data_IF_926887760947
#
_entry.id   IF_926887760947
#
_cell.length_a   1.000
_cell.length_b   1.000
_cell.length_c   1.000
_cell.angle_alpha   90.00
_cell.angle_beta   90.00
_cell.angle_gamma   90.00
#
_symmetry.space_group_name_H-M   'P 1'
#
loop_
_entity.id
_entity.type
_entity.pdbx_description
1 polymer ?
#
# COMPACT_ATOMS: atom_id res chain seq x y z
N UNK A 1 16.85 -0.95 -5.07
CA UNK A 1 17.08 -0.17 -5.65
C UNK A 1 16.31 0.20 -7.25
N UNK A 2 15.82 -0.63 -7.64
CA UNK A 2 14.59 0.39 -9.16
C UNK A 2 13.70 1.28 -8.47
N UNK A 3 13.40 1.51 -7.35
CA UNK A 3 12.25 2.91 -7.12
C UNK A 3 13.29 3.72 -6.77
N UNK A 4 15.18 3.75 -6.38
CA UNK A 4 15.30 4.83 -6.76
C UNK A 4 15.98 5.23 -7.65
N UNK A 5 15.96 4.47 -8.79
CA UNK A 5 16.20 4.65 -10.25
C UNK A 5 15.20 5.44 -10.86
N UNK A 6 13.89 4.82 -10.63
CA UNK A 6 12.68 5.68 -10.61
C UNK A 6 12.60 7.13 -10.40
N UNK A 7 13.22 7.69 -8.59
CA UNK A 7 12.91 8.34 -8.35
C UNK A 7 14.28 9.72 -9.14
N UNK A 8 14.98 9.28 -9.31
CA UNK A 8 15.97 9.94 -10.21
C UNK A 8 15.31 10.23 -11.72
N UNK A 9 14.89 9.41 -12.89
CA UNK A 9 14.26 9.44 -13.98
C UNK A 9 12.52 10.28 -13.74
N UNK A 10 12.21 10.44 -12.46
CA UNK A 10 10.63 10.36 -12.41
C UNK A 10 9.69 11.29 -12.94
N UNK A 11 10.53 12.14 -13.86
CA UNK A 11 9.10 12.81 -14.61
C UNK A 11 9.32 12.50 -15.85
N UNK A 12 10.85 11.57 -16.56
CA UNK A 12 10.48 10.98 -17.75
C UNK A 12 9.41 9.44 -17.72
N UNK A 13 9.56 8.62 -15.94
CA UNK A 13 8.81 7.68 -16.30
C UNK A 13 7.22 8.02 -16.16
N UNK A 14 6.75 9.39 -15.57
CA UNK A 14 6.12 9.78 -14.97
C UNK A 14 5.36 9.58 -16.56
N UNK A 15 6.02 10.67 -17.28
CA UNK A 15 5.38 11.20 -19.02
C UNK A 15 5.17 10.00 -19.27
N UNK A 16 5.65 9.00 -19.61
CA UNK A 16 6.11 7.53 -20.75
C UNK A 16 4.80 6.66 -19.82
N UNK A 17 4.61 6.62 -18.41
CA UNK A 17 3.38 5.94 -17.53
C UNK A 17 1.79 6.71 -18.26
N UNK A 18 2.25 7.95 -18.35
CA UNK A 18 0.60 8.34 -18.34
C UNK A 18 0.21 8.26 -20.20
N UNK A 19 1.55 8.61 -21.20
CA UNK A 19 1.30 8.11 -22.32
C UNK A 19 0.73 6.69 -22.96
N UNK A 20 0.56 5.78 -22.25
CA UNK A 20 1.07 4.70 -22.35
C UNK A 20 -0.78 3.83 -21.18
N UNK A 21 -0.82 4.53 -20.28
CA UNK A 21 -2.39 4.45 -19.45
C UNK A 21 -2.92 3.28 -19.80
N UNK A 22 -3.47 3.45 -21.54
CA UNK A 22 -4.67 3.05 -22.21
C UNK A 22 -4.17 1.42 -22.10
N UNK A 23 -3.14 1.21 -22.41
CA UNK A 23 -2.44 -0.21 -22.61
C UNK A 23 -2.09 -0.85 -21.29
N UNK A 24 -1.62 0.05 -20.70
CA UNK A 24 -1.31 -0.62 -18.61
C UNK A 24 -2.99 -0.53 -18.28
N UNK A 25 -3.96 -0.24 -18.74
CA UNK A 25 -5.33 -0.38 -18.10
C UNK A 25 -5.97 -1.70 -18.73
N UNK A 26 -5.63 -1.99 -20.34
CA UNK A 26 -5.86 -3.05 -20.97
C UNK A 26 -5.24 -4.47 -20.53
N UNK A 27 -3.46 -3.94 -20.30
CA UNK A 27 -2.82 -5.16 -20.20
C UNK A 27 -3.35 -5.73 -18.54
N UNK A 28 -3.06 -4.59 -17.39
CA UNK A 28 -4.16 -4.98 -16.18
C UNK A 28 -5.30 -5.39 -15.99
N UNK A 29 -5.91 -5.64 -17.07
CA UNK A 29 -7.45 -6.02 -16.91
C UNK A 29 -7.36 -7.35 -17.67
N UNK A 30 -6.42 -7.37 -18.49
CA UNK A 30 -6.34 -8.87 -19.11
C UNK A 30 -5.59 -9.45 -18.56
N UNK A 31 -4.71 -9.22 -17.84
CA UNK A 31 -3.52 -10.12 -16.69
C UNK A 31 -4.53 -10.55 -15.27
N UNK A 32 -5.21 -9.66 -14.81
CA UNK A 32 -6.40 -10.18 -14.03
C UNK A 32 -7.37 -11.01 -14.35
N UNK A 33 -7.80 -11.00 -15.50
CA UNK A 33 -8.38 -11.80 -16.48
C UNK A 33 -7.68 -13.28 -16.09
N UNK A 34 -6.59 -13.40 -16.85
CA UNK A 34 -5.77 -14.10 -17.18
C UNK A 34 -4.96 -14.88 -15.98
N UNK A 35 -5.24 -14.36 -14.88
CA UNK A 35 -5.11 -15.34 -13.15
C UNK A 35 -6.20 -16.13 -13.19
N UNK A 36 -7.30 -15.95 -13.75
CA UNK A 36 -8.36 -16.98 -13.69
C UNK A 36 -8.38 -18.51 -14.64
N UNK A 37 -7.73 -17.82 -15.68
CA UNK A 37 -7.18 -18.88 -16.73
C UNK A 37 -6.00 -19.83 -16.46
N UNK A 38 -4.60 -19.22 -15.83
CA UNK A 38 -3.94 -19.78 -15.39
C UNK A 38 -4.46 -20.62 -13.74
N UNK A 39 -4.88 -19.95 -12.96
CA UNK A 39 -5.90 -21.40 -11.94
C UNK A 39 -6.24 -22.37 -12.18
N UNK A 40 -7.19 -22.13 -13.47
CA UNK A 40 -7.68 -23.08 -13.91
C UNK A 40 -6.73 -24.58 -14.88
N UNK A 41 -6.02 -23.77 -15.43
CA UNK A 41 -4.90 -24.18 -16.29
C UNK A 41 -3.97 -24.80 -15.08
N UNK A 42 -3.62 -24.40 -13.92
CA UNK A 42 -2.72 -25.20 -13.16
C UNK A 42 -3.88 -26.43 -12.43
N UNK A 43 -4.77 -26.22 -12.16
CA UNK A 43 -5.56 -26.97 -11.41
C UNK A 43 -5.99 -28.32 -12.53
N UNK A 44 -6.63 -28.17 -13.66
CA UNK A 44 -6.75 -28.85 -14.49
C UNK A 44 -5.85 -29.96 -15.52
N UNK A 45 -4.55 -29.16 -15.75
CA UNK A 45 -3.39 -29.92 -16.18
C UNK A 45 -2.50 -30.18 -15.95
N UNK A 46 -1.73 -29.25 -14.44
CA UNK A 46 -0.41 -29.72 -14.14
C UNK A 46 -1.04 -30.59 -12.89
N UNK A 47 -2.16 -30.56 -12.03
CA UNK A 47 -2.69 -31.56 -11.06
C UNK A 47 -2.04 -30.86 -10.00
N UNK A 48 -2.05 -29.73 -9.93
CA UNK A 48 -0.85 -28.85 -8.69
C UNK A 48 -2.36 -29.01 -7.86
N UNK A 49 -1.46 -29.61 -6.25
CA UNK A 49 -2.34 -28.64 -5.30
C UNK A 49 -2.54 -27.29 -5.27
N UNK A 50 -3.79 -27.12 -4.02
CA UNK A 50 -4.61 -25.94 -4.26
C UNK A 50 -3.08 -24.71 -3.66
N UNK A 51 -2.31 -25.21 -2.92
CA UNK A 51 -1.45 -24.24 -2.86
C UNK A 51 -0.45 -23.57 -3.52
N UNK A 52 0.07 -24.88 -4.28
CA UNK A 52 0.93 -24.52 -5.31
C UNK A 52 0.60 -23.96 -6.82
N UNK A 53 -1.06 -24.14 -6.78
CA UNK A 53 -1.53 -23.51 -7.67
C UNK A 53 -2.15 -21.77 -7.63
N UNK A 54 -1.56 -21.53 -6.88
CA UNK A 54 -2.15 -20.29 -6.44
C UNK A 54 -0.86 -19.33 -5.87
N UNK A 55 0.26 -19.81 -5.90
CA UNK A 55 1.48 -19.56 -5.39
C UNK A 55 1.84 -18.21 -6.37
N UNK A 56 2.50 -17.45 -4.90
CA UNK A 56 2.54 -16.22 -5.55
C UNK A 56 4.01 -15.76 -6.63
N UNK A 57 5.13 -16.79 -6.66
CA UNK A 57 6.15 -17.25 -6.52
C UNK A 57 5.93 -17.83 -8.56
N UNK A 58 4.89 -17.66 -9.43
CA UNK A 58 5.08 -17.88 -10.59
C UNK A 58 5.17 -16.82 -11.23
N UNK A 59 5.93 -16.84 -12.47
CA UNK A 59 6.57 -15.82 -13.34
C UNK A 59 5.66 -14.90 -13.81
N UNK A 60 4.32 -15.66 -14.42
CA UNK A 60 3.34 -14.53 -14.71
C UNK A 60 2.73 -13.56 -13.11
N UNK A 61 2.80 -13.97 -12.06
CA UNK A 61 2.55 -12.94 -11.14
C UNK A 61 3.47 -12.27 -10.96
N UNK A 62 4.77 -12.17 -11.15
CA UNK A 62 5.65 -11.01 -11.59
C UNK A 62 5.32 -10.41 -12.15
N UNK A 63 5.00 -10.90 -13.44
CA UNK A 63 4.51 -10.07 -15.20
C UNK A 63 3.55 -9.07 -14.55
N UNK A 64 2.12 -9.89 -14.18
CA UNK A 64 1.29 -9.33 -13.18
C UNK A 64 1.45 -8.28 -12.48
N UNK A 65 2.03 -8.00 -11.06
CA UNK A 65 2.54 -7.10 -10.73
C UNK A 65 3.12 -6.15 -10.78
N UNK A 66 4.03 -6.14 -11.85
CA UNK A 66 4.86 -5.20 -12.52
C UNK A 66 3.69 -4.10 -13.68
N UNK A 67 3.14 -4.84 -13.86
CA UNK A 67 2.05 -3.98 -14.53
C UNK A 67 0.78 -3.21 -13.76
N UNK A 68 0.30 -4.16 -12.96
CA UNK A 68 -0.63 -3.58 -11.73
C UNK A 68 -0.19 -2.69 -11.01
N UNK A 69 1.39 -2.41 -10.42
CA UNK A 69 2.48 -1.06 -9.73
C UNK A 69 2.14 0.25 -10.82
N UNK A 70 2.76 -0.65 -12.55
CA UNK A 70 2.65 0.42 -13.19
C UNK A 70 0.95 1.36 -13.34
N UNK A 71 -0.20 0.36 -13.35
CA UNK A 71 -1.54 0.90 -13.25
C UNK A 71 -1.94 1.59 -12.03
N UNK A 72 -1.48 1.29 -10.78
CA UNK A 72 -1.73 1.92 -9.53
C UNK A 72 -1.48 3.36 -9.43
N UNK A 73 0.30 3.55 -10.20
CA UNK A 73 0.84 4.49 -10.37
C UNK A 73 0.07 5.77 -11.24
N UNK A 74 -0.55 5.12 -12.12
CA UNK A 74 -1.33 6.11 -12.80
C UNK A 74 -2.47 6.46 -12.17
N UNK A 75 -2.94 5.41 -11.89
CA UNK A 75 -4.17 6.24 -10.93
C UNK A 75 -4.16 7.19 -10.11
N UNK A 76 -2.95 7.10 -8.80
CA UNK A 76 -2.45 8.06 -8.35
C UNK A 76 -1.80 9.14 -8.56
N UNK A 77 -1.49 9.33 -10.19
CA UNK A 77 -1.13 10.60 -10.42
C UNK A 77 -2.60 11.13 -10.79
N UNK A 78 -3.53 10.66 -11.43
CA UNK A 78 -4.74 11.21 -11.95
C UNK A 78 -5.18 11.83 -10.81
N UNK A 79 -5.68 10.67 -9.55
CA UNK A 79 -5.76 10.57 -8.16
C UNK A 79 -5.31 12.48 -7.61
N UNK A 80 -3.79 12.33 -8.08
CA UNK A 80 -3.14 13.67 -7.45
C UNK A 80 -3.93 14.89 -8.18
N UNK A 81 -4.06 14.95 -9.25
CA UNK A 81 -4.63 16.07 -10.40
C UNK A 81 -6.00 16.26 -9.44
N UNK A 82 -6.44 15.36 -9.31
CA UNK A 82 -8.01 15.19 -8.86
C UNK A 82 -8.08 16.24 -7.56
N UNK A 83 -7.32 15.36 -6.59
CA UNK A 83 -7.45 16.21 -5.20
C UNK A 83 -6.70 17.44 -5.30
N UNK A 84 -5.83 18.03 -6.03
CA UNK A 84 -5.84 19.25 -6.67
C UNK A 84 -6.46 20.18 -6.48
N UNK A 85 -7.70 20.09 -7.10
CA UNK A 85 -9.11 20.79 -8.05
C UNK A 85 -10.15 20.08 -6.63
N UNK A 86 -10.17 19.31 -5.80
CA UNK A 86 -11.39 19.18 -4.88
C UNK A 86 -10.35 18.70 -3.45
N UNK A 87 -9.59 19.51 -2.35
CA UNK A 87 -9.39 19.44 -1.41
C UNK A 87 -10.26 19.28 -0.43
N UNK A 88 -11.16 19.80 -0.29
CA UNK A 88 -11.84 19.82 0.65
C UNK A 88 -12.98 18.33 0.61
N UNK A 89 -13.06 17.69 -0.49
CA UNK A 89 -13.71 16.40 -0.58
C UNK A 89 -13.73 15.29 0.76
N UNK A 90 -14.44 14.90 1.22
CA UNK A 90 -14.32 13.61 2.43
C UNK A 90 -14.02 12.45 1.65
N UNK A 91 -13.46 12.27 0.51
CA UNK A 91 -12.83 11.53 -0.12
C UNK A 91 -11.49 11.11 0.11
N UNK A 92 -10.84 12.63 0.02
CA UNK A 92 -9.56 13.17 -0.24
C UNK A 92 -8.76 12.69 1.68
N UNK A 93 -9.94 13.08 2.12
CA UNK A 93 -9.48 13.22 3.92
C UNK A 93 -9.19 11.67 4.04
N UNK A 94 -10.40 10.88 3.81
CA UNK A 94 -10.38 9.71 3.84
C UNK A 94 -9.56 9.30 3.49
N UNK A 95 -8.58 9.03 2.77
CA UNK A 95 -7.25 8.71 1.71
C UNK A 95 -6.32 9.36 2.38
N UNK A 96 -6.16 10.43 2.92
CA UNK A 96 -5.03 11.51 3.20
C UNK A 96 -5.21 10.09 4.51
N UNK A 97 -6.25 9.72 5.36
CA UNK A 97 -5.59 9.23 6.59
C UNK A 97 -5.87 7.67 6.82
N UNK A 98 -6.22 6.70 5.70
CA UNK A 98 -5.71 5.85 5.05
C UNK A 98 -4.39 5.58 5.04
N UNK A 99 -4.00 6.57 3.65
CA UNK A 99 -2.40 6.71 3.61
C UNK A 99 -1.66 6.62 4.71
N UNK A 100 -2.11 7.25 5.58
CA UNK A 100 -1.09 7.52 7.08
C UNK A 100 -1.31 6.39 8.09
N UNK A 101 -2.20 5.49 7.76
CA UNK A 101 -2.37 4.08 8.58
C UNK A 101 -1.75 3.08 7.61
N UNK A 102 -1.73 3.07 6.53
CA UNK A 102 -1.47 2.09 5.71
C UNK A 102 -0.31 0.85 5.59
N UNK A 103 0.50 1.41 6.24
CA UNK A 103 1.67 0.67 6.82
C UNK A 103 1.24 -0.49 7.97
N UNK A 104 0.41 0.25 8.90
CA UNK A 104 0.39 -0.26 10.22
C UNK A 104 -0.81 -1.12 9.90
N UNK A 105 -1.75 -1.24 9.14
CA UNK A 105 -2.42 -1.91 8.28
C UNK A 105 -2.07 -3.17 7.73
N UNK A 106 -0.49 -2.78 7.25
CA UNK A 106 -0.45 -4.49 6.40
C UNK A 106 0.14 -4.91 7.35
N UNK A 107 0.74 -4.61 8.64
CA UNK A 107 1.79 -5.04 9.62
C UNK A 107 0.62 -6.25 10.79
N UNK A 108 -0.88 -5.28 10.73
CA UNK A 108 -1.81 -6.01 11.49
C UNK A 108 -2.55 -6.93 10.86
N UNK A 109 -2.40 -6.84 9.43
CA UNK A 109 -3.56 -7.96 8.44
C UNK A 109 -2.93 -9.53 8.52
N UNK A 110 -1.79 -9.59 9.43
CA UNK A 110 -1.51 -11.46 9.70
C UNK A 110 -2.82 -11.50 11.13
N UNK A 111 -2.49 -10.81 11.60
CA UNK A 111 -3.68 -10.55 13.25
C UNK A 111 -5.07 -11.09 12.32
N UNK A 112 -5.81 -9.94 12.03
CA UNK A 112 -7.01 -9.98 11.52
C UNK A 112 -7.08 -11.30 10.64
N UNK A 113 -6.01 -11.62 9.39
CA UNK A 113 -6.77 -13.37 9.04
C UNK A 113 -6.51 -14.31 10.12
N UNK A 114 -5.70 -14.27 11.58
CA UNK A 114 -5.64 -15.23 11.79
C UNK A 114 -7.39 -15.58 12.55
N UNK A 115 -7.48 -14.18 13.23
CA UNK A 115 -8.64 -13.92 13.94
C UNK A 115 -10.13 -14.46 13.11
N UNK A 116 -10.10 -13.82 11.39
CA UNK A 116 -10.93 -14.65 11.16
C UNK A 116 -11.04 -16.01 10.54
N UNK A 117 -9.95 -16.75 10.89
CA UNK A 117 -9.89 -17.91 9.62
C UNK A 117 -10.22 -18.77 11.59
N UNK A 118 -9.76 -18.01 12.20
CA UNK A 118 -10.54 -18.60 13.69
C UNK A 118 -11.94 -18.89 13.97
N UNK A 119 -12.40 -17.66 13.66
CA UNK A 119 -13.63 -17.51 13.54
C UNK A 119 -14.87 -18.57 12.79
N UNK A 120 -13.84 -18.21 11.23
CA UNK A 120 -14.98 -19.40 10.58
C UNK A 120 -14.61 -20.82 11.10
N UNK A 121 -13.57 -21.15 11.89
CA UNK A 121 -13.54 -22.53 11.82
C UNK A 121 -14.21 -23.08 13.10
N UNK A 122 -14.84 -21.96 13.56
CA UNK A 122 -16.12 -22.67 14.55
C UNK A 122 -17.23 -22.95 13.91
N UNK A 123 -17.68 -22.53 12.36
CA UNK A 123 -18.88 -22.59 12.14
C UNK A 123 -18.73 -23.29 10.53
N UNK A 124 -19.17 -24.45 11.15
CA UNK A 124 -19.65 -25.24 10.12
C UNK A 124 -20.18 -25.17 8.43
N UNK A 125 -19.55 -24.15 7.51
CA UNK A 125 -19.33 -23.38 6.52
C UNK A 125 -19.88 -24.21 5.44
N UNK A 126 -20.62 -23.99 4.53
CA UNK A 126 -20.45 -24.92 3.51
C UNK A 126 -19.81 -23.94 2.14
N UNK A 127 -18.95 -24.57 1.43
CA UNK A 127 -18.25 -24.13 0.70
C UNK A 127 -18.17 -23.07 -0.53
N UNK A 128 -20.23 -22.99 -0.81
CA UNK A 128 -20.79 -21.96 -1.44
C UNK A 128 -20.75 -20.94 -0.51
N UNK A 129 -20.78 -20.93 0.67
CA UNK A 129 -21.25 -19.71 2.01
C UNK A 129 -19.88 -19.39 2.32
N UNK A 130 -18.92 -19.61 1.41
CA UNK A 130 -17.30 -19.07 2.07
C UNK A 130 -16.86 -18.49 1.00
N UNK A 131 -17.80 -18.42 -0.58
CA UNK A 131 -17.49 -18.00 -1.58
C UNK A 131 -18.34 -16.67 -1.24
N UNK A 132 -19.72 -16.45 -0.79
CA UNK A 132 -20.40 -15.42 -0.73
C UNK A 132 -19.58 -14.60 0.75
N UNK A 133 -19.20 -14.78 1.22
CA UNK A 133 -18.76 -14.59 2.41
C UNK A 133 -17.00 -13.83 2.31
N UNK A 134 -16.95 -14.80 1.67
CA UNK A 134 -15.51 -14.00 0.93
C UNK A 134 -15.37 -12.38 1.09
N UNK A 135 -16.34 -11.34 0.24
CA UNK A 135 -16.21 -9.76 0.37
C UNK A 135 -16.00 -9.32 1.63
N UNK A 136 -17.08 -10.00 2.77
CA UNK A 136 -17.68 -9.67 3.85
C UNK A 136 -16.33 -10.41 4.60
N UNK A 137 -15.54 -10.83 4.70
CA UNK A 137 -14.37 -11.21 5.34
C UNK A 137 -13.26 -9.98 4.93
N UNK A 138 -13.20 -10.15 3.69
CA UNK A 138 -12.48 -8.77 3.11
C UNK A 138 -12.53 -7.69 3.72
N UNK A 139 -13.77 -7.04 4.39
CA UNK A 139 -14.00 -5.95 4.71
C UNK A 139 -14.02 -5.99 6.04
N UNK A 140 -14.41 -7.34 6.44
CA UNK A 140 -13.56 -7.72 7.90
C UNK A 140 -12.22 -7.19 8.52
N UNK A 141 -11.58 -7.84 7.54
CA UNK A 141 -9.84 -7.84 7.73
C UNK A 141 -9.43 -6.32 7.35
N UNK A 142 -10.08 -5.65 6.85
CA UNK A 142 -9.51 -4.39 6.48
C UNK A 142 -10.15 -3.26 7.71
N UNK A 143 -11.61 -3.79 8.36
CA UNK A 143 -11.71 -2.96 9.22
C UNK A 143 -11.43 -3.28 10.59
N UNK A 144 -11.00 -4.58 10.82
CA UNK A 144 -9.91 -4.86 11.98
C UNK A 144 -8.57 -4.38 11.86
N UNK A 145 -8.14 -4.46 10.58
CA UNK A 145 -6.51 -4.40 10.57
C UNK A 145 -6.56 -2.58 10.88
N UNK A 146 -7.34 -1.64 10.08
CA UNK A 146 -7.82 -0.27 10.15
C UNK A 146 -7.93 -0.08 11.69
N UNK A 147 -8.70 -0.27 12.37
CA UNK A 147 -9.05 -0.20 13.59
C UNK A 147 -7.43 -0.42 14.58
N UNK A 148 -7.05 -1.49 14.43
CA UNK A 148 -5.75 -1.71 15.38
C UNK A 148 -4.91 -0.59 14.79
N UNK A 149 -4.65 -0.32 13.62
CA UNK A 149 -3.60 0.24 13.05
C UNK A 149 -4.06 1.60 13.79
N UNK A 150 -5.21 2.44 13.75
CA UNK A 150 -5.88 3.71 14.38
C UNK A 150 -6.02 3.81 15.32
N UNK A 151 -5.79 2.58 16.06
CA UNK A 151 -5.75 2.61 17.75
C UNK A 151 -4.61 2.39 18.26
N UNK A 152 -3.51 2.33 17.28
CA UNK A 152 -1.89 2.62 17.75
C UNK A 152 -1.63 3.82 17.28
N UNK A 153 -2.28 4.14 16.27
CA UNK A 153 -1.88 5.48 15.87
C UNK A 153 -2.64 6.70 17.31
N UNK A 154 -3.46 6.80 17.38
CA UNK A 154 -4.22 7.42 18.25
C UNK A 154 -3.65 7.51 19.83
N UNK A 155 -3.59 6.09 20.40
CA UNK A 155 -3.80 5.75 21.56
C UNK A 155 -1.71 5.80 22.21
N UNK A 156 -1.55 6.78 22.70
CA UNK A 156 -0.51 6.80 23.23
C UNK A 156 0.15 5.96 24.51
N UNK A 157 0.65 5.04 24.43
CA UNK A 157 2.40 4.89 24.30
C UNK A 157 2.91 4.32 22.70
N UNK A 158 2.47 3.85 22.16
CA UNK A 158 2.80 3.45 20.59
C UNK A 158 3.10 4.71 20.11
N UNK A 159 2.89 5.58 19.77
CA UNK A 159 3.32 6.77 18.94
C UNK A 159 4.67 6.76 19.12
N UNK A 160 5.17 6.82 20.20
CA UNK A 160 6.73 6.71 20.78
C UNK A 160 7.52 5.51 19.79
N UNK A 161 6.68 4.23 20.02
CA UNK A 161 7.38 3.41 19.31
C UNK A 161 7.33 2.88 17.60
N UNK A 162 6.55 3.83 17.13
CA UNK A 162 6.71 4.17 15.67
C UNK A 162 7.07 5.29 15.27
N UNK A 163 8.01 6.23 15.99
CA UNK A 163 9.36 6.73 15.58
C UNK A 163 8.13 8.16 15.65
N UNK A 164 7.33 8.22 15.60
CA UNK A 164 6.66 10.09 15.74
C UNK A 164 7.17 10.64 17.03
N UNK A 165 7.15 12.04 16.94
CA UNK A 165 7.79 13.06 17.94
C UNK A 165 5.98 13.08 18.50
N UNK A 166 5.48 13.03 19.62
CA UNK A 166 4.71 13.25 20.48
C UNK A 166 4.97 14.69 21.41
N UNK A 167 4.11 15.55 20.70
CA UNK A 167 4.72 16.62 21.52
C UNK A 167 4.01 16.55 23.14
N UNK A 168 4.90 15.78 23.82
CA UNK A 168 5.29 15.82 24.99
C UNK A 168 6.27 16.82 24.63
N UNK A 169 6.11 18.27 25.35
CA UNK A 169 7.30 19.07 25.89
C UNK A 169 8.34 18.51 25.74
N UNK A 170 9.09 18.84 25.18
CA UNK A 170 10.76 17.78 25.22
C UNK A 170 11.07 19.42 24.38
N UNK A 171 11.29 20.70 24.99
CA UNK A 171 12.60 21.74 25.06
C UNK A 171 12.88 21.65 23.67
N UNK A 172 12.53 22.97 23.19
CA UNK A 172 13.45 23.48 22.02
C UNK A 172 14.26 24.67 22.40
N UNK A 173 15.29 24.12 22.32
CA UNK A 173 16.53 24.10 23.47
C UNK A 173 17.62 23.53 22.51
N UNK A 174 17.90 22.35 21.38
CA UNK A 174 18.95 21.49 21.15
C UNK A 174 18.98 21.60 19.95
N UNK A 175 18.46 22.07 18.93
CA UNK A 175 18.59 22.26 17.52
C UNK A 175 18.98 23.17 16.72
N UNK A 176 18.59 24.58 17.62
CA UNK A 176 19.05 25.38 16.61
C UNK A 176 20.09 26.04 16.94
N UNK A 177 21.46 25.24 17.52
CA UNK A 177 22.47 25.58 17.39
C UNK A 177 23.61 24.73 16.38
N UNK A 178 23.44 24.27 15.87
CA UNK A 178 23.78 23.35 14.62
C UNK A 178 23.59 24.40 13.49
N UNK A 179 22.84 24.89 13.23
CA UNK A 179 22.80 25.54 11.77
C UNK A 179 23.77 27.09 11.36
N UNK A 180 23.79 27.56 12.84
CA UNK A 180 24.66 28.59 12.60
C UNK A 180 25.99 28.43 12.54
N UNK A 181 26.84 27.46 12.69
CA UNK A 181 28.08 27.35 12.61
C UNK A 181 28.60 27.01 10.92
N UNK A 182 27.74 27.23 10.25
CA UNK A 182 27.91 26.74 8.82
C UNK A 182 27.94 27.73 8.12
N UNK A 183 27.05 28.98 8.33
CA UNK A 183 27.51 30.30 7.46
C UNK A 183 28.17 31.37 8.10
N UNK A 184 28.83 31.09 8.87
CA UNK A 184 30.11 31.91 9.25
C UNK A 184 31.19 32.15 8.62
N UNK A 185 31.07 30.90 7.99
CA UNK A 185 32.59 30.46 7.45
C UNK A 185 32.70 30.84 5.54
N UNK A 186 31.58 31.31 5.43
CA UNK A 186 31.92 31.01 3.49
C UNK A 186 31.50 32.84 3.55
N UNK A 187 31.41 33.22 4.51
CA UNK A 187 31.43 34.78 4.33
C UNK A 187 32.56 35.68 4.39
N UNK A 188 33.56 34.85 4.71
CA UNK A 188 35.22 35.92 5.12
C UNK A 188 36.26 35.66 3.90
N UNK A 189 35.78 34.77 3.15
CA UNK A 189 36.41 34.58 2.03
C UNK A 189 36.24 35.24 0.70
N UNK A 190 35.92 36.78 0.90
CA UNK A 190 35.92 37.71 -0.41
C UNK A 190 36.20 38.69 0.17
N UNK A 191 37.35 39.47 0.50
CA UNK A 191 37.98 40.76 0.93
C UNK A 191 39.70 40.56 -0.31
#
# INVERSE_FOLDING_TARGET
MSGGLVSLHYEKVKQWLLAHQVLIGWGALSLSIGTIGLYVFNKQVLNFGHNAAVSPHQPYMLIYDVVMIAFVFVLGQRYAVWHTKRPEHWLARLIGHGAQVSFGVYLCQTIAISLLGGLLSLGGFSNGMLILLLPIGYIFILAVSFTIAWLCYRIAPFGWLIGRPQSLSVSSKGVLNHEQTHRSVVSESNK
#
